data_IF_195580106862
#
_entry.id   IF_195580106862
#
_cell.length_a   1.000
_cell.length_b   1.000
_cell.length_c   1.000
_cell.angle_alpha   90.00
_cell.angle_beta   90.00
_cell.angle_gamma   90.00
#
_symmetry.space_group_name_H-M   'P 1'
#
loop_
_entity.id
_entity.type
_entity.pdbx_description
1 polymer ?
#
# COMPACT_ATOMS: atom_id res chain seq x y z
N UNK A 1 1.00 4.24 20.56
CA UNK A 1 0.44 4.95 20.72
C UNK A 1 0.45 6.38 19.55
N UNK A 2 1.63 6.38 19.04
CA UNK A 2 1.94 7.03 17.16
C UNK A 2 1.01 6.67 16.72
N UNK A 3 0.82 5.36 16.02
CA UNK A 3 -0.03 5.28 15.32
C UNK A 3 -1.56 5.25 15.21
N UNK A 4 -1.73 5.24 16.65
CA UNK A 4 -3.37 5.45 17.35
C UNK A 4 -3.72 7.37 16.60
N UNK A 5 -2.92 8.05 17.27
CA UNK A 5 -3.03 8.75 17.10
C UNK A 5 -2.96 9.79 15.75
N UNK A 6 -2.32 9.16 14.61
CA UNK A 6 -2.34 9.30 12.95
C UNK A 6 -3.20 8.44 12.58
N UNK A 7 -4.05 7.62 12.97
CA UNK A 7 -5.23 7.03 12.12
C UNK A 7 -6.17 7.82 12.62
N UNK A 8 -6.20 8.20 13.83
CA UNK A 8 -7.33 8.74 14.54
C UNK A 8 -7.08 10.56 13.95
N UNK A 9 -6.28 11.40 13.35
CA UNK A 9 -6.40 12.16 12.90
C UNK A 9 -6.59 11.87 11.48
N UNK A 10 -6.11 11.29 10.95
CA UNK A 10 -6.52 10.91 9.82
C UNK A 10 -8.15 11.27 9.41
N UNK A 11 -8.55 10.04 10.51
CA UNK A 11 -9.91 9.76 9.87
C UNK A 11 -11.16 10.72 10.43
N UNK A 12 -10.71 11.59 11.32
CA UNK A 12 -11.25 13.06 11.55
C UNK A 12 -11.10 14.07 10.77
N UNK A 13 -9.93 13.52 9.82
CA UNK A 13 -9.69 14.53 8.39
C UNK A 13 -10.64 14.58 7.08
N UNK A 14 -10.29 13.43 7.23
CA UNK A 14 -11.49 12.30 5.76
C UNK A 14 -12.63 12.33 6.25
N UNK A 15 -13.09 12.45 7.50
CA UNK A 15 -14.65 12.97 7.41
C UNK A 15 -15.11 14.00 7.27
N UNK A 16 -14.00 14.85 7.63
CA UNK A 16 -14.48 16.48 7.41
C UNK A 16 -14.70 16.65 5.92
N UNK A 17 -13.37 16.29 5.58
CA UNK A 17 -13.69 16.38 3.60
C UNK A 17 -14.84 16.00 3.35
N UNK A 18 -15.33 14.56 3.53
CA UNK A 18 -16.11 14.28 3.09
C UNK A 18 -17.48 15.00 3.85
N UNK A 19 -17.58 15.46 4.54
CA UNK A 19 -18.67 16.17 4.82
C UNK A 19 -19.44 17.05 4.10
N UNK A 20 -18.07 17.90 4.09
CA UNK A 20 -18.03 19.15 3.26
C UNK A 20 -18.26 18.91 1.75
N UNK A 21 -16.98 18.48 0.89
CA UNK A 21 -17.30 17.98 -0.45
C UNK A 21 -16.18 16.50 -0.90
N UNK A 22 -17.45 15.47 -0.97
CA UNK A 22 -16.59 13.69 -0.83
C UNK A 22 -15.55 13.95 -2.11
N UNK A 23 -15.68 14.52 -2.86
CA UNK A 23 -14.63 14.26 -3.80
C UNK A 23 -13.18 14.93 -2.88
N UNK A 24 -13.37 15.51 -2.39
CA UNK A 24 -11.85 15.94 -1.98
C UNK A 24 -11.67 14.67 -1.03
N UNK A 25 -11.90 14.49 -0.39
CA UNK A 25 -11.68 12.79 0.33
C UNK A 25 -11.20 12.32 -0.72
N UNK A 26 -12.03 11.58 -1.61
CA UNK A 26 -11.50 11.12 -2.36
C UNK A 26 -10.35 11.18 -2.85
N UNK A 27 -10.34 12.67 -3.54
CA UNK A 27 -8.80 13.27 -4.31
C UNK A 27 -7.76 12.54 -3.71
N UNK A 28 -7.76 13.46 -2.26
CA UNK A 28 -6.86 12.57 -1.12
C UNK A 28 -6.24 11.21 -1.17
N UNK A 29 -7.49 10.57 -1.39
CA UNK A 29 -6.86 8.95 -0.73
C UNK A 29 -6.36 8.43 -2.28
N UNK A 30 -6.79 8.90 -3.78
CA UNK A 30 -6.04 9.25 -4.40
C UNK A 30 -4.39 9.35 -4.79
N UNK A 31 -4.14 10.66 -4.45
CA UNK A 31 -3.09 11.04 -4.27
C UNK A 31 -2.03 10.48 -2.98
N UNK A 32 -2.73 9.63 -2.27
CA UNK A 32 -1.65 8.87 -1.48
C UNK A 32 -1.79 7.41 -1.75
N UNK A 33 -2.46 6.87 -2.45
CA UNK A 33 -2.62 5.71 -3.34
C UNK A 33 -1.19 5.64 -4.56
N UNK A 34 -1.55 6.84 -5.19
CA UNK A 34 -0.14 7.19 -6.07
C UNK A 34 1.18 7.90 -5.62
N UNK A 35 1.13 8.32 -4.40
CA UNK A 35 2.36 8.22 -4.01
C UNK A 35 3.23 6.30 -3.47
N UNK A 36 2.04 5.85 -3.09
CA UNK A 36 2.00 4.81 -2.38
C UNK A 36 3.09 3.98 -3.28
N UNK A 37 2.20 4.25 -4.72
CA UNK A 37 2.85 3.11 -5.98
C UNK A 37 3.84 3.94 -6.38
N UNK A 38 4.42 5.15 -6.31
CA UNK A 38 5.94 5.14 -6.68
C UNK A 38 7.46 4.70 -5.39
N UNK A 39 6.53 4.93 -4.51
CA UNK A 39 7.63 4.90 -3.53
C UNK A 39 8.03 3.09 -3.84
N UNK A 40 6.58 2.40 -3.40
CA UNK A 40 7.23 1.28 -3.10
C UNK A 40 7.77 0.41 -4.57
N UNK A 41 7.15 1.15 -5.58
CA UNK A 41 7.79 0.69 -7.15
C UNK A 41 9.59 1.16 -6.78
N UNK A 42 10.13 2.14 -6.34
CA UNK A 42 11.60 2.44 -5.96
C UNK A 42 12.06 1.53 -5.07
N UNK A 43 11.29 1.12 -3.61
CA UNK A 43 11.97 0.26 -3.02
C UNK A 43 12.13 -0.76 -3.70
N UNK A 44 11.07 -1.68 -4.47
CA UNK A 44 11.86 -2.94 -4.71
C UNK A 44 12.93 -2.44 -5.62
N UNK A 45 13.23 -1.61 -6.59
CA UNK A 45 14.15 -1.46 -7.47
C UNK A 45 15.45 -1.14 -6.91
N UNK A 46 15.54 -0.11 -5.61
CA UNK A 46 16.71 -0.03 -4.68
C UNK A 46 17.47 -1.21 -4.02
N UNK A 47 16.44 -2.56 -3.88
CA UNK A 47 16.70 -3.77 -3.13
C UNK A 47 16.86 -5.14 -3.77
N UNK A 48 17.81 -5.24 -4.96
CA UNK A 48 18.00 -6.32 -5.66
C UNK A 48 18.36 -7.66 -4.53
N UNK A 49 18.83 -7.35 -4.26
CA UNK A 49 19.13 -8.55 -2.87
C UNK A 49 17.93 -9.53 -2.42
N UNK A 50 16.83 -8.81 -2.61
CA UNK A 50 15.29 -9.42 -2.25
C UNK A 50 14.99 -10.65 -3.13
N UNK A 51 15.84 -10.57 -4.41
CA UNK A 51 15.13 -11.51 -5.52
C UNK A 51 15.56 -13.36 -4.91
N UNK A 52 17.00 -13.22 -3.82
CA UNK A 52 16.93 -13.98 -3.23
C UNK A 52 16.85 -14.29 -2.10
N UNK A 53 16.24 -13.46 -1.74
CA UNK A 53 15.57 -13.76 0.20
C UNK A 53 14.48 -14.53 0.08
N UNK A 54 14.35 -15.68 0.50
CA UNK A 54 13.36 -16.40 0.54
C UNK A 54 12.33 -15.55 1.56
N UNK A 55 11.07 -16.32 0.88
CA UNK A 55 9.56 -15.55 1.71
C UNK A 55 9.12 -16.69 2.72
N UNK A 56 9.36 -16.69 3.73
CA UNK A 56 8.83 -17.49 5.13
C UNK A 56 7.61 -16.95 5.98
N UNK A 57 6.92 -16.18 5.37
CA UNK A 57 5.96 -15.53 5.96
C UNK A 57 4.64 -16.20 6.14
N UNK A 58 3.86 -15.85 7.33
CA UNK A 58 2.45 -16.86 7.49
C UNK A 58 0.98 -16.82 6.84
N UNK A 59 1.41 -16.12 5.40
CA UNK A 59 0.56 -15.27 4.79
C UNK A 59 0.20 -16.15 3.31
N UNK A 60 1.05 -16.85 3.39
CA UNK A 60 0.92 -18.11 2.56
C UNK A 60 -0.43 -18.83 1.69
N UNK A 61 -0.60 -18.71 3.24
CA UNK A 61 -2.14 -19.57 2.65
C UNK A 61 -3.39 -18.94 1.88
N UNK A 62 -3.06 -17.23 2.37
CA UNK A 62 -4.02 -16.72 1.91
C UNK A 62 -3.57 -16.11 0.91
N UNK A 63 -2.39 -15.43 0.18
CA UNK A 63 -1.75 -15.01 -0.99
C UNK A 63 -1.18 -15.70 -2.35
N UNK A 64 -0.99 -17.23 -1.80
CA UNK A 64 -0.39 -18.01 -2.10
C UNK A 64 1.18 -17.97 -2.11
N UNK A 65 1.87 -19.08 -2.57
CA UNK A 65 3.36 -18.79 -2.03
C UNK A 65 4.10 -18.23 -3.19
N UNK A 66 5.23 -17.30 -2.67
CA UNK A 66 6.25 -16.64 -3.28
C UNK A 66 7.07 -17.05 -2.76
N UNK A 67 8.04 -17.43 -3.64
CA UNK A 67 9.66 -18.32 -3.61
C UNK A 67 10.67 -16.98 -3.29
N UNK A 68 10.36 -15.58 -3.32
CA UNK A 68 10.90 -14.24 -2.76
C UNK A 68 10.69 -13.46 -2.09
N UNK A 69 11.47 -12.56 -1.48
CA UNK A 69 10.82 -11.16 -0.97
C UNK A 69 10.27 -10.45 -2.30
N UNK A 70 10.99 -10.04 -3.37
CA UNK A 70 10.71 -9.49 -4.16
C UNK A 70 9.38 -9.65 -4.93
N UNK A 71 9.18 -11.11 -5.41
CA UNK A 71 8.00 -11.59 -5.43
C UNK A 71 6.62 -11.29 -4.78
N UNK A 72 7.01 -11.31 -3.13
CA UNK A 72 5.96 -10.66 -2.42
C UNK A 72 5.77 -9.11 -2.61
N UNK A 73 6.20 -8.16 -2.61
CA UNK A 73 6.45 -6.27 -2.77
C UNK A 73 5.85 -6.57 -4.60
N UNK A 74 5.91 -7.59 -5.20
CA UNK A 74 5.57 -7.62 -6.83
C UNK A 74 3.87 -8.03 -7.29
N UNK A 75 3.68 -8.67 -6.00
CA UNK A 75 2.04 -9.22 -5.92
C UNK A 75 0.95 -7.81 -4.98
N UNK A 76 2.07 -7.27 -3.96
CA UNK A 76 1.34 -6.09 -3.69
C UNK A 76 0.86 -5.00 -4.45
N UNK A 77 2.52 -4.91 -5.07
CA UNK A 77 2.24 -3.67 -6.10
C UNK A 77 1.07 -3.99 -7.17
N UNK A 78 0.74 -5.33 -7.78
CA UNK A 78 -0.33 -6.20 -8.18
C UNK A 78 -1.73 -5.54 -7.79
N UNK A 79 -1.95 -5.80 -6.77
CA UNK A 79 -2.87 -5.75 -6.00
C UNK A 79 -3.32 -4.70 -5.83
N UNK A 80 -2.55 -3.64 -5.70
CA UNK A 80 -2.69 -1.98 -5.47
C UNK A 80 -3.16 -1.46 -6.68
N UNK A 81 -2.88 -1.88 -7.92
CA UNK A 81 -2.97 -1.91 -9.11
C UNK A 81 -4.46 -1.91 -9.78
N UNK A 82 -4.97 -3.54 -8.85
CA UNK A 82 -6.19 -3.96 -9.26
C UNK A 82 -7.05 -3.13 -8.44
N UNK A 83 -6.70 -2.58 -7.36
CA UNK A 83 -7.62 -1.58 -6.44
C UNK A 83 -7.67 -0.58 -6.98
N UNK A 84 -6.35 0.29 -7.49
CA UNK A 84 -7.11 1.49 -7.94
C UNK A 84 -7.62 2.06 -9.24
N UNK A 85 -8.11 0.31 -10.20
CA UNK A 85 -8.64 0.95 -11.25
C UNK A 85 -8.12 0.69 -12.49
N UNK A 86 -7.88 0.03 -13.57
CA UNK A 86 -7.69 0.65 -15.02
C UNK A 86 -9.38 0.90 -15.30
#
# INVERSE_FOLDING_TARGET
>A
MLLQILAFGYYQLSWIMYAIRPAWSYRLNADFEDHAEHEDASLVAEHPEWESTPYTGSFVDDFGRLDSLADLFRQICYDERLQAGE
#
